data_IF_827081552117
#
_entry.id   IF_827081552117
#
_cell.length_a   1.000
_cell.length_b   1.000
_cell.length_c   1.000
_cell.angle_alpha   90.00
_cell.angle_beta   90.00
_cell.angle_gamma   90.00
#
_symmetry.space_group_name_H-M   'P 1'
#
loop_
_entity.id
_entity.type
_entity.pdbx_description
1 polymer ?
#
# COMPACT_ATOMS: atom_id res chain seq x y z
N UNK A 1 -53.60 16.39 -52.88
CA UNK A 1 -53.31 17.58 -51.74
C UNK A 1 -52.28 16.85 -50.71
N UNK A 2 -51.15 17.06 -50.76
CA UNK A 2 -50.10 17.55 -49.69
C UNK A 2 -49.86 16.06 -48.64
N UNK A 3 -48.66 15.40 -48.53
CA UNK A 3 -47.42 15.48 -47.74
C UNK A 3 -47.78 15.50 -46.56
N UNK A 4 -46.70 14.72 -45.27
CA UNK A 4 -45.28 15.24 -45.64
C UNK A 4 -44.50 14.18 -45.40
N UNK A 5 -43.04 13.55 -45.38
CA UNK A 5 -41.99 12.70 -44.93
C UNK A 5 -41.84 12.87 -43.17
N UNK A 6 -41.15 12.43 -42.54
CA UNK A 6 -39.97 12.30 -42.54
C UNK A 6 -39.52 10.88 -41.35
N UNK A 7 -38.19 10.36 -41.50
CA UNK A 7 -37.33 9.17 -41.40
C UNK A 7 -37.10 9.32 -40.20
N UNK A 8 -37.24 8.08 -39.27
CA UNK A 8 -36.70 8.62 -37.90
C UNK A 8 -36.43 6.95 -37.74
N UNK A 9 -35.05 7.07 -38.53
CA UNK A 9 -34.24 5.74 -38.29
C UNK A 9 -32.93 6.70 -37.98
N UNK A 10 -32.79 7.58 -37.09
CA UNK A 10 -31.61 7.64 -36.29
C UNK A 10 -30.89 6.71 -35.56
N UNK A 11 -29.98 6.00 -36.33
CA UNK A 11 -28.79 5.42 -35.36
C UNK A 11 -28.37 5.60 -34.10
N UNK A 12 -28.96 5.30 -33.25
CA UNK A 12 -28.65 5.17 -31.46
C UNK A 12 -27.22 4.09 -31.79
N UNK A 13 -26.38 4.37 -32.62
CA UNK A 13 -25.02 3.57 -31.99
C UNK A 13 -24.07 4.47 -30.60
N UNK A 14 -25.13 3.74 -29.69
CA UNK A 14 -24.15 4.66 -28.27
C UNK A 14 -22.62 3.54 -28.86
N UNK A 15 -21.70 4.10 -29.17
CA UNK A 15 -20.34 3.45 -28.63
C UNK A 15 -20.12 3.14 -27.80
N UNK A 16 -20.36 1.38 -27.60
CA UNK A 16 -20.01 1.13 -26.42
C UNK A 16 -18.56 1.05 -26.16
N UNK A 17 -17.90 2.26 -25.64
CA UNK A 17 -16.76 2.17 -25.00
C UNK A 17 -16.40 1.01 -23.97
N UNK A 18 -16.16 -0.21 -24.17
CA UNK A 18 -15.55 -1.15 -24.00
C UNK A 18 -14.40 -0.32 -22.69
N UNK A 19 -14.88 -0.34 -20.88
CA UNK A 19 -13.77 -0.22 -20.71
C UNK A 19 -13.06 -1.19 -20.38
N UNK A 20 -11.70 -1.02 -20.97
CA UNK A 20 -10.73 -2.11 -20.94
C UNK A 20 -10.03 -1.92 -19.23
N UNK A 21 -10.26 -2.74 -18.63
CA UNK A 21 -10.03 -3.00 -17.11
C UNK A 21 -8.03 -3.12 -17.40
N UNK A 22 -7.19 -1.96 -16.55
CA UNK A 22 -5.70 -1.83 -16.87
C UNK A 22 -5.57 -2.08 -14.93
N UNK A 23 -4.15 -2.80 -15.02
CA UNK A 23 -3.62 -2.84 -13.86
C UNK A 23 -2.28 -2.61 -13.63
N UNK A 24 -1.80 -2.07 -12.76
CA UNK A 24 -0.21 -1.54 -12.81
C UNK A 24 0.34 -2.49 -11.00
N UNK A 25 1.51 -3.00 -11.21
CA UNK A 25 2.51 -3.65 -10.15
C UNK A 25 3.36 -3.20 -10.07
N UNK A 26 3.41 -2.52 -9.32
CA UNK A 26 4.93 -2.34 -8.76
C UNK A 26 5.61 -3.67 -7.77
N UNK A 27 6.71 -4.01 -8.17
CA UNK A 27 7.46 -4.94 -7.74
C UNK A 27 9.37 -4.54 -7.78
N UNK A 28 9.93 -4.87 -6.98
CA UNK A 28 11.46 -5.18 -6.48
C UNK A 28 11.88 -6.34 -6.07
N UNK A 29 13.21 -6.27 -6.48
CA UNK A 29 14.39 -7.70 -6.43
C UNK A 29 14.36 -8.13 -7.36
N UNK A 30 14.64 -10.14 -6.80
CA UNK A 30 14.67 -10.65 -7.80
C UNK A 30 13.65 -11.30 -8.48
N UNK A 31 12.77 -11.21 -7.48
CA UNK A 31 11.27 -11.94 -8.05
C UNK A 31 10.39 -11.05 -8.97
N UNK A 32 11.48 -9.56 -8.94
CA UNK A 32 11.02 -8.40 -10.34
C UNK A 32 11.13 -8.54 -11.78
N UNK A 33 12.81 -9.12 -11.86
CA UNK A 33 13.27 -9.67 -12.70
C UNK A 33 12.49 -10.96 -13.38
N UNK A 34 12.01 -12.08 -12.41
CA UNK A 34 11.40 -13.04 -13.03
C UNK A 34 10.02 -12.98 -13.16
N UNK A 35 9.26 -11.78 -12.64
CA UNK A 35 8.18 -11.43 -12.78
C UNK A 35 7.97 -10.69 -14.40
N UNK A 36 8.67 -9.72 -14.65
CA UNK A 36 9.14 -9.37 -16.22
C UNK A 36 9.37 -10.66 -17.35
N UNK A 37 10.25 -11.12 -16.87
CA UNK A 37 10.66 -12.09 -17.52
C UNK A 37 9.12 -13.71 -18.20
N UNK A 38 8.51 -13.55 -17.10
CA UNK A 38 6.88 -14.49 -17.06
C UNK A 38 5.70 -13.42 -18.23
N UNK A 39 5.91 -12.53 -17.65
CA UNK A 39 4.85 -11.34 -18.54
C UNK A 39 5.50 -11.21 -19.78
N UNK A 40 6.46 -10.89 -19.80
CA UNK A 40 7.35 -10.93 -21.49
C UNK A 40 6.93 -12.44 -22.02
N UNK A 41 6.97 -13.17 -21.28
CA UNK A 41 6.88 -14.86 -22.40
C UNK A 41 5.13 -14.39 -22.76
N UNK A 42 4.32 -14.65 -22.06
CA UNK A 42 2.50 -14.68 -22.09
C UNK A 42 2.19 -13.53 -23.20
N UNK A 43 3.15 -12.34 -23.17
CA UNK A 43 2.77 -11.38 -24.08
C UNK A 43 3.21 -12.15 -25.25
N UNK A 44 4.03 -12.29 -25.58
CA UNK A 44 4.48 -12.96 -26.81
C UNK A 44 3.61 -14.03 -27.24
N UNK A 45 3.62 -14.89 -26.43
CA UNK A 45 2.30 -16.12 -27.29
C UNK A 45 1.03 -15.64 -27.01
N UNK A 46 0.40 -14.51 -26.61
CA UNK A 46 -0.76 -14.20 -26.99
C UNK A 46 -0.70 -12.83 -27.26
N UNK A 47 0.05 -12.27 -28.07
CA UNK A 47 0.18 -11.41 -28.75
C UNK A 47 -0.49 -9.90 -28.03
N UNK A 48 -0.27 -9.81 -26.85
CA UNK A 48 -0.42 -8.80 -25.87
C UNK A 48 0.17 -7.74 -25.83
N UNK A 49 -0.25 -6.46 -26.04
CA UNK A 49 0.86 -4.97 -25.75
C UNK A 49 1.26 -4.52 -24.26
N UNK A 50 2.30 -5.21 -23.68
CA UNK A 50 2.51 -4.32 -22.50
C UNK A 50 3.50 -3.92 -22.17
N UNK A 51 2.92 -2.64 -20.77
CA UNK A 51 4.37 -1.44 -20.44
C UNK A 51 4.93 -1.55 -19.40
N UNK A 52 6.09 -1.83 -19.48
CA UNK A 52 6.97 -2.45 -18.47
C UNK A 52 8.09 -1.01 -18.25
N UNK A 53 7.54 -0.37 -16.74
CA UNK A 53 8.29 1.07 -16.61
C UNK A 53 9.18 0.48 -15.29
N UNK A 54 10.96 1.18 -15.32
CA UNK A 54 11.95 0.84 -14.92
C UNK A 54 11.78 2.00 -13.74
N UNK A 55 11.06 2.13 -12.99
CA UNK A 55 11.20 3.13 -11.90
C UNK A 55 12.99 3.04 -10.99
N UNK A 56 13.71 3.89 -11.51
CA UNK A 56 14.86 3.47 -10.10
C UNK A 56 14.09 4.24 -9.07
N UNK A 57 13.73 3.42 -7.94
CA UNK A 57 13.75 4.11 -6.61
C UNK A 57 15.12 4.63 -6.05
N UNK A 58 15.65 5.43 -5.35
CA UNK A 58 17.65 5.43 -5.33
C UNK A 58 16.92 4.34 -3.73
N UNK A 59 17.75 3.25 -4.38
CA UNK A 59 17.95 1.78 -3.02
C UNK A 59 19.15 2.76 -2.13
N UNK A 60 18.80 3.68 -1.45
CA UNK A 60 19.59 4.62 -0.55
C UNK A 60 19.18 4.22 0.60
N UNK A 61 19.20 2.87 2.11
CA UNK A 61 18.56 2.71 2.51
C UNK A 61 18.77 4.30 3.65
N UNK A 62 18.20 5.09 4.04
CA UNK A 62 18.52 5.84 4.95
C UNK A 62 19.42 5.84 5.98
N UNK A 63 20.31 6.18 6.27
CA UNK A 63 21.71 6.30 7.77
C UNK A 63 20.30 5.94 8.84
N UNK A 64 20.69 5.04 9.75
CA UNK A 64 19.40 5.38 10.87
C UNK A 64 19.61 6.78 11.63
N UNK A 65 20.80 7.45 11.66
CA UNK A 65 20.66 9.02 12.35
C UNK A 65 19.53 9.63 11.68
N UNK A 66 19.97 9.84 10.30
CA UNK A 66 18.68 10.89 9.41
C UNK A 66 17.30 10.28 9.34
N UNK A 67 17.32 9.01 9.47
CA UNK A 67 15.98 8.12 9.59
C UNK A 67 15.27 8.35 11.27
N UNK A 68 15.83 8.70 12.61
CA UNK A 68 15.70 9.16 13.52
C UNK A 68 15.34 10.82 13.52
N UNK A 69 15.99 11.14 12.65
CA UNK A 69 15.77 12.80 12.77
C UNK A 69 14.96 13.10 12.16
N UNK A 70 14.13 12.65 10.71
CA UNK A 70 13.26 12.39 10.25
C UNK A 70 11.67 12.26 10.62
N UNK A 71 12.02 10.91 11.32
CA UNK A 71 10.84 10.49 12.06
C UNK A 71 10.51 11.27 13.60
N UNK A 72 11.61 11.98 14.09
CA UNK A 72 11.27 13.04 14.88
C UNK A 72 10.25 14.41 14.66
N UNK A 73 10.33 14.84 13.87
CA UNK A 73 9.70 15.84 12.95
C UNK A 73 8.30 15.50 12.68
N UNK A 74 7.98 14.33 11.74
CA UNK A 74 6.35 13.63 11.83
C UNK A 74 6.01 13.53 13.10
N UNK A 75 6.39 12.80 14.04
CA UNK A 75 5.80 12.33 15.25
C UNK A 75 5.91 13.48 15.72
N UNK A 76 6.59 14.51 15.76
CA UNK A 76 6.59 16.27 16.84
C UNK A 76 5.04 16.95 16.16
N UNK A 77 4.86 16.56 15.15
CA UNK A 77 3.54 17.17 14.55
C UNK A 77 2.83 16.52 14.55
N UNK A 78 2.25 14.95 14.28
CA UNK A 78 1.00 14.17 14.45
C UNK A 78 0.72 13.30 15.75
N UNK A 79 1.73 13.17 16.06
CA UNK A 79 2.07 12.01 17.61
C UNK A 79 1.65 12.36 18.71
N UNK A 80 3.24 13.28 18.74
CA UNK A 80 3.33 13.56 20.48
C UNK A 80 2.29 13.81 21.00
N UNK A 81 1.52 15.16 20.81
CA UNK A 81 -0.28 15.67 21.58
C UNK A 81 -0.75 14.02 22.48
N UNK A 82 -0.54 13.19 21.28
CA UNK A 82 -1.48 11.67 22.22
C UNK A 82 -0.93 10.94 22.73
N UNK A 83 0.25 10.77 22.40
CA UNK A 83 1.49 9.68 22.35
C UNK A 83 2.42 9.51 23.75
N UNK A 84 2.55 11.32 23.82
CA UNK A 84 4.16 11.51 24.90
C UNK A 84 5.33 12.06 23.69
N UNK A 85 6.46 12.13 24.17
CA UNK A 85 7.98 12.55 23.38
C UNK A 85 8.26 10.54 22.82
N UNK A 86 8.14 9.88 23.97
CA UNK A 86 8.57 8.62 23.24
C UNK A 86 7.44 7.77 23.31
N UNK A 87 6.19 7.96 23.22
CA UNK A 87 5.08 6.96 23.44
C UNK A 87 4.43 6.51 24.26
N UNK A 88 5.09 7.45 25.70
CA UNK A 88 4.60 6.70 26.84
C UNK A 88 3.48 7.07 27.80
N UNK A 89 3.01 7.86 27.08
CA UNK A 89 1.44 8.63 27.01
C UNK A 89 0.58 7.46 27.12
N UNK A 90 -0.89 6.87 27.37
CA UNK A 90 -2.30 6.58 26.79
C UNK A 90 -2.82 7.69 26.61
N UNK A 91 -2.87 7.16 24.47
CA UNK A 91 -3.89 7.97 24.09
C UNK A 91 -4.85 8.55 24.23
N UNK A 92 -5.79 7.22 23.95
CA UNK A 92 -6.93 6.61 25.25
C UNK A 92 -6.89 6.05 26.28
N UNK A 93 -8.06 5.45 26.73
CA UNK A 93 -8.34 4.93 27.93
C UNK A 93 -8.94 3.12 26.98
N UNK A 94 -7.98 2.47 28.09
CA UNK A 94 -7.32 0.89 27.23
C UNK A 94 -6.62 0.96 25.94
N UNK A 95 -5.75 1.83 25.57
CA UNK A 95 -4.76 2.18 24.59
C UNK A 95 -3.60 1.63 25.49
N UNK A 96 -2.61 1.20 24.41
CA UNK A 96 -1.62 0.34 24.98
C UNK A 96 -0.45 1.74 25.17
N UNK A 97 0.37 2.17 25.71
CA UNK A 97 1.69 3.33 25.42
C UNK A 97 2.62 2.39 24.06
N UNK A 98 2.85 3.65 23.07
CA UNK A 98 3.65 2.75 22.31
C UNK A 98 4.99 2.26 22.41
N UNK A 99 5.21 3.22 23.71
CA UNK A 99 6.71 2.73 24.58
C UNK A 99 6.91 1.07 24.64
N UNK A 100 5.67 0.65 25.14
CA UNK A 100 5.58 -0.97 25.61
C UNK A 100 4.87 -1.49 24.42
N UNK A 101 5.34 -1.56 23.05
CA UNK A 101 4.96 -1.99 21.96
C UNK A 101 6.30 -1.86 21.18
N UNK A 102 6.76 -3.15 20.38
CA UNK A 102 7.67 -3.07 19.67
C UNK A 102 7.74 -2.36 18.43
N UNK A 103 8.66 -2.72 17.47
CA UNK A 103 8.80 -1.72 16.05
C UNK A 103 7.51 -2.30 15.25
N UNK A 104 7.79 -3.99 15.19
CA UNK A 104 6.83 -4.72 14.56
C UNK A 104 5.08 -4.75 14.66
N UNK A 105 5.05 -4.35 16.00
CA UNK A 105 3.73 -4.56 16.73
C UNK A 105 3.31 -3.12 16.61
N UNK A 106 3.83 -1.61 16.62
CA UNK A 106 3.66 -0.39 16.16
C UNK A 106 3.03 -0.61 14.42
N UNK A 107 4.29 -0.65 13.36
CA UNK A 107 3.54 -1.17 11.66
C UNK A 107 2.73 -1.76 12.02
N UNK A 108 2.26 -2.93 12.39
CA UNK A 108 1.37 -3.65 11.80
C UNK A 108 -0.45 -3.17 12.77
N UNK A 109 0.14 -2.62 13.82
CA UNK A 109 -1.08 -2.05 14.42
C UNK A 109 -1.35 -0.70 13.80
N UNK A 110 -0.71 0.09 13.28
CA UNK A 110 -0.74 1.06 12.43
C UNK A 110 -1.65 0.91 11.37
N UNK A 111 -0.75 0.11 10.32
CA UNK A 111 -1.38 -0.60 8.95
C UNK A 111 -2.67 -1.05 8.82
N UNK A 112 -3.09 -1.51 10.31
CA UNK A 112 -4.44 -1.99 10.71
C UNK A 112 -5.25 -0.94 10.78
N UNK A 113 -5.17 0.00 11.20
CA UNK A 113 -6.63 1.28 10.73
C UNK A 113 -5.86 1.78 9.76
N UNK A 114 -5.64 1.53 8.35
CA UNK A 114 -5.50 1.84 7.41
C UNK A 114 -6.47 0.68 6.56
N UNK A 115 -5.84 -0.53 6.56
CA UNK A 115 -6.08 -1.45 5.68
C UNK A 115 -7.89 -2.26 6.32
N UNK A 116 -8.11 -2.31 7.85
CA UNK A 116 -9.12 -3.16 8.52
C UNK A 116 -10.30 -2.09 9.70
N UNK A 117 -11.59 -1.74 8.40
CA UNK A 117 -12.34 -0.66 9.26
C UNK A 117 -13.00 -1.48 10.75
N UNK A 118 -12.58 -2.62 10.84
CA UNK A 118 -13.42 -2.90 12.32
C UNK A 118 -11.56 -2.66 13.19
N UNK A 119 -10.91 -2.52 13.31
CA UNK A 119 -9.13 -2.25 13.94
C UNK A 119 -9.73 -1.18 14.92
N UNK A 120 -9.00 -1.37 16.16
CA UNK A 120 -8.90 -0.57 17.14
C UNK A 120 -9.91 0.20 17.89
N UNK A 121 -11.53 -0.19 17.57
CA UNK A 121 -12.12 -0.22 18.52
C UNK A 121 -12.78 1.80 18.62
N UNK A 122 -12.92 1.96 19.72
CA UNK A 122 -13.29 3.42 19.65
C UNK A 122 -12.18 4.64 19.51
N UNK A 123 -10.75 3.73 19.59
CA UNK A 123 -9.51 4.33 18.98
C UNK A 123 -9.82 5.17 17.52
N UNK A 124 -10.41 3.94 16.71
CA UNK A 124 -10.66 4.00 15.48
C UNK A 124 -10.76 5.19 14.86
N UNK A 125 -11.73 6.02 15.26
CA UNK A 125 -12.03 7.28 14.83
C UNK A 125 -10.86 8.77 14.75
N UNK A 126 -10.18 8.43 15.53
CA UNK A 126 -8.86 9.23 15.89
C UNK A 126 -7.78 8.74 14.86
N UNK A 127 -7.39 7.29 15.09
CA UNK A 127 -6.38 6.80 14.42
C UNK A 127 -6.35 6.44 13.15
N UNK A 128 -7.95 6.55 12.10
CA UNK A 128 -7.58 6.11 11.00
C UNK A 128 -7.63 7.31 9.86
N UNK A 129 -7.81 8.23 9.94
CA UNK A 129 -7.52 9.66 9.17
C UNK A 129 -6.17 9.82 9.43
N UNK A 130 -5.72 9.48 10.63
CA UNK A 130 -4.23 9.82 10.86
C UNK A 130 -3.38 8.84 9.90
N UNK A 131 -3.78 7.57 10.27
CA UNK A 131 -3.39 6.36 9.34
C UNK A 131 -3.46 6.81 7.94
N UNK A 132 -4.17 7.23 7.51
CA UNK A 132 -4.51 7.52 5.92
C UNK A 132 -3.65 8.07 5.35
N UNK A 133 -3.27 9.90 6.44
CA UNK A 133 -2.43 10.68 6.08
C UNK A 133 -0.61 10.75 6.32
N UNK A 134 -0.47 9.23 6.49
CA UNK A 134 0.79 8.66 6.63
C UNK A 134 1.24 7.52 5.75
N UNK A 135 2.69 8.22 5.10
CA UNK A 135 2.90 6.98 3.93
C UNK A 135 3.68 5.95 4.40
N UNK A 136 4.02 4.29 4.21
CA UNK A 136 4.99 3.73 5.26
C UNK A 136 5.68 4.00 4.96
N UNK A 137 7.17 4.29 4.79
CA UNK A 137 7.90 5.35 4.59
C UNK A 137 8.27 6.17 5.56
N UNK A 138 6.80 7.36 5.61
CA UNK A 138 6.88 8.36 7.06
C UNK A 138 6.64 7.25 8.44
N UNK A 139 5.81 6.57 8.02
CA UNK A 139 5.86 5.14 9.34
C UNK A 139 7.00 4.28 9.68
N UNK A 140 7.81 4.04 9.03
CA UNK A 140 9.06 3.39 9.15
C UNK A 140 10.45 4.44 9.76
N UNK A 141 10.19 5.90 9.72
CA UNK A 141 10.70 6.87 10.13
C UNK A 141 10.63 7.14 11.93
N UNK A 142 9.14 7.51 11.60
CA UNK A 142 8.49 7.58 13.05
C UNK A 142 8.54 6.08 13.95
N UNK A 143 8.85 5.32 13.28
CA UNK A 143 9.66 3.70 14.15
C UNK A 143 10.99 3.73 14.36
N UNK A 144 11.45 4.40 13.13
CA UNK A 144 13.36 4.52 13.88
C UNK A 144 13.23 5.54 14.97
N UNK A 145 12.48 7.09 15.02
CA UNK A 145 12.90 7.75 16.22
C UNK A 145 12.13 6.88 17.09
N UNK A 146 10.91 6.33 17.19
CA UNK A 146 10.70 5.60 18.70
C UNK A 146 11.23 4.35 19.22
N UNK A 147 12.03 3.53 18.61
CA UNK A 147 12.75 1.86 18.66
C UNK A 147 14.20 2.10 18.34
N UNK A 148 14.99 3.16 17.15
CA UNK A 148 15.88 2.93 17.16
C UNK A 148 16.17 2.39 15.86
N UNK A 149 15.18 1.46 14.98
CA UNK A 149 14.93 0.65 14.27
C UNK A 149 14.48 1.48 12.83
N UNK A 150 15.48 1.36 11.67
CA UNK A 150 15.22 1.73 10.09
C UNK A 150 14.85 1.08 9.60
N UNK A 151 14.91 -0.52 9.69
CA UNK A 151 14.03 -1.80 8.63
C UNK A 151 12.73 -1.23 8.37
N UNK A 152 11.96 -0.90 8.63
CA UNK A 152 10.30 -0.34 8.05
C UNK A 152 10.63 0.37 7.13
N UNK A 153 11.68 1.79 6.84
CA UNK A 153 11.78 2.47 5.87
C UNK A 153 11.74 2.12 4.69
N UNK A 154 12.20 1.20 4.39
CA UNK A 154 12.62 0.11 3.15
C UNK A 154 11.79 -1.03 3.30
N UNK A 155 10.49 -0.69 4.57
CA UNK A 155 9.72 -1.69 3.99
C UNK A 155 9.03 -1.85 3.05
N UNK A 156 9.21 -1.89 1.52
CA UNK A 156 8.27 -2.46 0.76
C UNK A 156 8.45 -4.38 1.30
N UNK A 157 6.64 -4.64 1.72
CA UNK A 157 6.76 -5.88 2.17
C UNK A 157 7.88 -6.89 1.99
N UNK A 158 8.60 -7.35 3.15
CA UNK A 158 9.17 -8.27 3.19
C UNK A 158 8.62 -9.16 2.50
N UNK A 159 8.34 -9.83 2.33
CA UNK A 159 7.06 -10.93 0.83
C UNK A 159 7.34 -11.80 1.59
N UNK A 160 6.15 -11.94 2.64
CA UNK A 160 5.67 -12.70 3.82
C UNK A 160 5.57 -14.06 2.68
N UNK A 161 6.79 -15.17 2.70
CA UNK A 161 6.76 -16.38 2.13
C UNK A 161 5.16 -16.97 1.94
N UNK A 162 5.06 -16.71 0.54
CA UNK A 162 3.29 -17.28 0.30
C UNK A 162 3.78 -18.59 0.60
N UNK A 163 3.61 -18.99 1.62
CA UNK A 163 3.91 -20.66 1.65
C UNK A 163 3.17 -21.13 0.71
N UNK A 164 3.97 -22.39 -0.04
CA UNK A 164 3.35 -23.05 -1.25
C UNK A 164 3.26 -24.44 -0.38
N UNK A 165 2.32 -24.63 0.25
CA UNK A 165 1.68 -25.48 0.57
C UNK A 165 0.60 -25.44 -0.19
N UNK A 166 0.33 -26.26 -1.10
CA UNK A 166 -0.82 -26.67 -2.17
C UNK A 166 -1.86 -26.38 -1.52
N UNK A 167 -2.69 -25.15 -1.64
CA UNK A 167 -4.15 -25.42 -1.75
C UNK A 167 -4.96 -26.10 -2.61
N UNK A 168 -5.75 -26.77 -2.57
CA UNK A 168 -6.24 -27.92 -3.77
C UNK A 168 -7.12 -27.39 -4.48
N UNK A 169 -6.49 -25.88 -5.29
CA UNK A 169 -7.18 -24.90 -6.14
C UNK A 169 -6.20 -24.65 -6.65
N UNK A 170 -5.92 -25.84 -7.54
CA UNK A 170 -4.65 -25.25 -8.60
C UNK A 170 -4.70 -26.78 -9.48
N UNK A 171 -5.59 -26.66 -9.72
CA UNK A 171 -5.64 -27.64 -11.17
C UNK A 171 -7.06 -27.51 -12.02
N UNK A 172 -6.55 -26.32 -12.86
CA UNK A 172 -7.05 -25.96 -13.77
C UNK A 172 -6.53 -25.87 -15.15
N UNK A 173 -6.00 -26.71 -15.36
CA UNK A 173 -5.03 -27.32 -17.24
C UNK A 173 -5.24 -28.35 -17.41
N UNK A 174 -6.49 -28.63 -18.14
CA UNK A 174 -6.64 -29.49 -19.37
C UNK A 174 -6.81 -29.21 -20.77
#
# INVERSE_FOLDING_TARGET
MKSFKFSFLLCFLISLMQAQDSYTFEVSGEFAEELKELVQKHAKDENISINIYKNQTPSKTPNLKSSIEEGQKIYQSKCLKCHGKNGERRAYAGSRKLLNMSASEIYHSFQSYYSNPNHGGSGKIIMQPISASISNEDLGYIIAYLKGENDFISAKAKNTDISRKPTTQGTYLK
#
